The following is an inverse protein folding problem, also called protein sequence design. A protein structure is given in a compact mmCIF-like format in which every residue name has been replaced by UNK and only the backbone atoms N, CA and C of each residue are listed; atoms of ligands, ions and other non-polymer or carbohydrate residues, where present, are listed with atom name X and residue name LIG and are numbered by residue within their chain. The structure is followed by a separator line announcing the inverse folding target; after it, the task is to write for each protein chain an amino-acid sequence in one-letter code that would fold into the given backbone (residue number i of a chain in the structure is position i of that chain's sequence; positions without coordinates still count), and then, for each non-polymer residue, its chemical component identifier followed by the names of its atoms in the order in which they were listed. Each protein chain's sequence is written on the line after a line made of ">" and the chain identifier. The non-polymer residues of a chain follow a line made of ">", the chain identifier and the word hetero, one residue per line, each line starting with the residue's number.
data_IF_449427234478
#
_entry.id   IF_449427234478
#
_cell.length_a   1.000
_cell.length_b   1.000
_cell.length_c   1.000
_cell.angle_alpha   90.00
_cell.angle_beta   90.00
_cell.angle_gamma   90.00
#
_symmetry.space_group_name_H-M   'P 1'
#
loop_
_entity.id
_entity.type
_entity.pdbx_description
1 polymer ?
#
# COMPACT_ATOMS: atom_id res chain seq x y z
N UNK A 1 -10.27 11.27 -9.63
CA UNK A 1 -10.22 12.55 -8.26
C UNK A 1 -10.73 13.64 -8.29
N UNK A 2 -11.31 14.41 -7.80
CA UNK A 2 -11.82 15.56 -7.82
C UNK A 2 -10.68 16.68 -6.91
N UNK A 3 -9.52 15.98 -6.85
CA UNK A 3 -8.36 16.26 -5.72
C UNK A 3 -7.53 17.50 -6.99
N UNK A 4 -7.96 18.75 -6.41
CA UNK A 4 -7.10 19.76 -7.48
C UNK A 4 -5.64 19.91 -6.91
N UNK A 5 -5.10 19.16 -5.90
CA UNK A 5 -3.79 19.06 -5.59
C UNK A 5 -2.95 19.17 -6.51
N UNK A 6 -1.99 19.84 -7.15
CA UNK A 6 -1.10 19.68 -8.40
C UNK A 6 -0.18 18.37 -8.05
N UNK A 7 0.50 17.96 -8.78
CA UNK A 7 1.32 17.30 -8.61
C UNK A 7 2.59 17.14 -7.91
N UNK A 8 2.90 18.56 -8.10
CA UNK A 8 4.15 19.12 -7.39
C UNK A 8 3.77 19.13 -5.82
N UNK A 9 2.74 19.22 -5.25
CA UNK A 9 2.48 19.61 -3.98
C UNK A 9 2.41 18.13 -3.58
N UNK A 10 1.97 17.37 -4.40
CA UNK A 10 2.31 15.69 -3.77
C UNK A 10 3.22 15.19 -3.51
N UNK A 11 3.30 15.22 -2.05
CA UNK A 11 4.43 14.55 -1.26
C UNK A 11 4.03 13.20 -0.42
N UNK A 12 5.36 12.53 0.28
CA UNK A 12 4.86 11.27 0.99
C UNK A 12 4.98 12.21 2.51
N UNK A 13 5.06 13.30 3.15
CA UNK A 13 4.78 13.98 3.81
C UNK A 13 3.53 15.21 3.66
N UNK A 14 2.90 15.28 2.73
CA UNK A 14 1.54 15.77 2.56
C UNK A 14 0.77 14.23 2.86
N UNK A 15 0.92 13.17 2.40
CA UNK A 15 0.47 11.93 2.48
C UNK A 15 -0.06 11.64 3.94
N UNK A 16 1.01 11.86 4.68
CA UNK A 16 1.33 11.82 6.19
C UNK A 16 0.30 12.58 6.87
N UNK A 17 1.12 13.75 6.72
CA UNK A 17 -0.16 15.17 7.22
C UNK A 17 -1.72 14.94 7.29
N UNK A 18 -2.14 14.24 6.16
CA UNK A 18 -3.81 14.44 5.30
C UNK A 18 -3.74 13.08 6.21
N UNK A 19 -3.28 11.98 6.76
CA UNK A 19 -3.47 10.92 7.49
C UNK A 19 -3.68 11.23 8.93
N UNK A 20 -2.74 11.92 10.02
CA UNK A 20 -2.70 12.41 10.86
C UNK A 20 -4.20 13.16 11.37
N UNK A 21 -4.84 14.30 10.39
CA UNK A 21 -5.51 15.20 10.82
C UNK A 21 -6.53 14.60 10.56
N UNK A 22 -6.55 13.08 10.61
CA UNK A 22 -8.00 12.06 10.49
C UNK A 22 -7.60 11.44 11.59
N UNK A 23 -7.03 11.07 12.28
CA UNK A 23 -6.43 10.16 13.38
C UNK A 23 -6.88 10.60 14.59
N UNK A 24 -7.26 9.19 15.47
CA UNK A 24 -7.82 9.43 17.00
C UNK A 24 -6.82 8.39 17.62
N UNK A 25 -6.33 8.35 18.64
CA UNK A 25 -5.18 7.26 19.33
C UNK A 25 -6.07 6.03 18.92
N UNK A 26 -7.43 5.89 19.09
CA UNK A 26 -8.37 4.17 18.78
C UNK A 26 -8.21 4.07 17.34
N UNK A 27 -7.75 4.51 16.94
CA UNK A 27 -7.41 4.65 15.04
C UNK A 27 -7.11 3.00 15.40
N UNK A 28 -7.07 2.11 14.36
CA UNK A 28 -6.56 1.46 13.43
C UNK A 28 -6.09 2.00 12.12
N UNK A 29 -4.69 1.39 11.65
CA UNK A 29 -4.52 2.42 10.58
C UNK A 29 -3.89 1.73 9.95
N UNK A 30 -4.64 1.40 8.23
CA UNK A 30 -4.43 0.53 7.04
C UNK A 30 -3.75 1.06 5.93
N UNK A 31 -2.60 0.87 5.73
CA UNK A 31 -1.60 0.56 4.76
C UNK A 31 -2.06 -0.15 3.07
N UNK A 32 -2.47 -0.40 2.16
CA UNK A 32 -2.57 -0.97 1.08
C UNK A 32 -1.37 -0.83 0.15
N UNK A 33 -0.63 -1.21 -0.05
CA UNK A 33 0.17 -1.29 -1.51
C UNK A 33 1.38 -0.27 -0.98
N UNK A 34 1.35 0.99 -2.04
CA UNK A 34 2.08 2.30 -1.66
C UNK A 34 1.91 2.91 -0.39
N UNK A 35 0.38 2.65 -0.15
CA UNK A 35 -0.07 3.26 0.94
C UNK A 35 0.87 2.72 2.73
N UNK A 36 1.40 1.59 2.41
CA UNK A 36 2.40 1.25 3.82
C UNK A 36 3.27 2.30 4.20
N UNK A 37 3.46 2.86 2.98
CA UNK A 37 4.73 4.51 3.57
C UNK A 37 3.79 5.28 3.77
N UNK A 38 3.23 6.01 3.50
CA UNK A 38 2.15 7.04 4.19
C UNK A 38 1.74 7.03 5.77
N UNK A 39 1.22 5.98 5.95
CA UNK A 39 0.74 5.31 6.99
C UNK A 39 1.83 5.12 8.19
N UNK A 40 2.92 4.33 7.68
CA UNK A 40 3.66 4.69 8.58
C UNK A 40 4.61 5.48 9.00
N UNK A 41 4.83 6.69 8.44
CA UNK A 41 5.27 7.98 8.74
C UNK A 41 4.07 9.03 9.10
N UNK A 42 3.04 9.11 9.26
CA UNK A 42 1.96 9.35 10.22
C UNK A 42 1.66 8.60 11.46
N UNK A 43 2.02 7.41 11.64
CA UNK A 43 2.43 6.64 12.54
C UNK A 43 3.80 7.01 13.61
N UNK A 44 4.59 7.51 13.05
CA UNK A 44 6.00 8.45 13.14
C UNK A 44 5.49 9.55 14.30
N UNK A 45 4.17 10.66 13.90
CA UNK A 45 4.05 11.57 14.59
C UNK A 45 2.69 11.36 15.45
N UNK A 46 2.19 10.32 15.19
CA UNK A 46 0.67 10.19 16.10
C UNK A 46 0.48 8.95 16.29
N UNK A 47 0.98 8.03 17.19
CA UNK A 47 0.69 6.95 17.19
C UNK A 47 -0.63 6.18 17.71
N UNK A 48 -0.88 5.24 16.26
CA UNK A 48 -2.45 4.71 16.16
C UNK A 48 -2.35 3.69 17.08
N UNK A 49 -3.43 2.96 17.67
CA UNK A 49 -3.62 1.95 17.95
C UNK A 49 -2.97 1.08 17.41
N UNK A 50 -2.96 0.43 16.01
CA UNK A 50 -2.16 -0.61 15.70
C UNK A 50 -1.88 -0.04 13.92
N UNK A 51 -1.45 -0.45 13.37
CA UNK A 51 -0.72 -0.75 11.55
C UNK A 51 -1.20 -2.17 11.25
N UNK A 52 -2.18 -2.11 10.16
CA UNK A 52 -2.34 -3.20 9.39
C UNK A 52 -1.34 -2.53 7.90
N UNK A 53 -0.57 -3.59 7.31
CA UNK A 53 -0.44 -3.58 6.14
C UNK A 53 -0.49 -4.36 4.96
N UNK A 54 -1.16 -4.08 4.18
CA UNK A 54 -2.51 -5.31 3.31
C UNK A 54 -1.88 -4.95 2.10
N UNK A 55 -1.19 -6.69 1.39
CA UNK A 55 0.01 -6.63 0.12
C UNK A 55 0.48 -4.96 0.25
N UNK A 56 1.53 -4.77 1.32
CA UNK A 56 1.63 -3.31 0.75
C UNK A 56 3.46 -3.42 1.77
N UNK A 57 4.05 -2.32 0.88
CA UNK A 57 5.27 -1.53 0.70
C UNK A 57 5.56 -1.43 2.15
N UNK A 58 6.58 -2.63 3.25
CA UNK A 58 7.20 -2.12 4.57
C UNK A 58 8.30 -1.01 4.57
N UNK A 59 8.27 0.46 4.92
CA UNK A 59 9.47 0.78 4.76
C UNK A 59 10.68 0.33 5.19
N UNK A 60 11.71 0.54 4.73
CA UNK A 60 13.16 0.02 5.27
C UNK A 60 14.16 1.42 5.84
N UNK A 61 14.78 1.15 6.55
CA UNK A 61 15.31 2.20 6.87
C UNK A 61 16.06 2.96 5.63
N UNK A 62 16.01 3.60 5.37
CA UNK A 62 16.57 4.28 4.10
C UNK A 62 16.15 4.00 2.48
N UNK A 63 15.20 3.05 2.35
CA UNK A 63 14.90 2.51 1.23
C UNK A 63 13.44 3.37 0.99
N UNK A 64 13.19 3.61 -0.13
CA UNK A 64 11.77 4.45 -0.77
C UNK A 64 11.24 3.27 -1.61
N UNK A 65 9.77 3.32 -1.61
CA UNK A 65 9.44 2.11 -2.25
C UNK A 65 9.75 1.82 -3.78
N UNK A 66 10.27 2.54 -4.43
CA UNK A 66 10.94 2.71 -5.91
C UNK A 66 12.46 1.43 -5.56
N UNK A 67 13.22 1.57 -4.49
CA UNK A 67 13.99 0.95 -4.23
C UNK A 67 13.64 -0.72 -3.83
N UNK A 68 12.43 -0.43 -3.00
CA UNK A 68 11.48 -1.66 -2.74
C UNK A 68 11.21 -2.21 -3.59
N UNK A 69 10.21 -1.86 -4.69
CA UNK A 69 9.45 -2.52 -5.72
C UNK A 69 10.84 -3.08 -6.77
N UNK A 70 12.31 -3.08 -6.21
CA UNK A 70 13.34 -4.01 -7.32
C UNK A 70 13.72 -4.99 -6.21
N UNK A 71 13.08 -4.88 -5.10
CA UNK A 71 13.55 -6.52 -3.86
C UNK A 71 13.62 -7.39 -4.46
N UNK A 72 14.18 -8.18 -4.74
CA UNK A 72 14.54 -9.39 -5.44
C UNK A 72 15.10 -9.12 -7.23
N UNK A 73 15.41 -8.14 -7.39
CA UNK A 73 15.59 -8.03 -9.14
C UNK A 73 13.98 -7.72 -9.64
N UNK A 74 12.86 -8.21 -9.32
CA UNK A 74 11.61 -8.32 -10.16
C UNK A 74 11.03 -6.92 -10.18
N UNK A 75 11.09 -6.41 -11.30
CA UNK A 75 9.61 -5.12 -11.39
C UNK A 75 8.54 -5.46 -12.39
N UNK A 76 7.31 -6.10 -11.28
CA UNK A 76 6.09 -6.40 -12.14
C UNK A 76 5.61 -5.56 -13.07
N UNK A 77 5.85 -4.40 -13.18
CA UNK A 77 5.15 -3.38 -13.76
C UNK A 77 5.90 -2.48 -14.48
N UNK A 78 7.16 -2.86 -14.88
CA UNK A 78 7.91 -2.23 -15.93
C UNK A 78 7.21 -2.24 -17.26
N UNK A 79 7.18 -0.84 -17.89
CA UNK A 79 6.55 -0.68 -19.34
C UNK A 79 4.60 -0.45 -19.14
N UNK A 80 4.44 -0.56 -18.12
CA UNK A 80 2.93 -0.51 -17.74
C UNK A 80 2.56 1.15 -17.70
N UNK A 81 3.50 1.91 -17.07
CA UNK A 81 3.40 3.84 -17.47
C UNK A 81 3.53 4.40 -18.23
N UNK A 82 2.93 5.18 -17.92
CA UNK A 82 3.40 6.65 -18.59
C UNK A 82 3.79 7.37 -18.35
N UNK A 83 5.01 7.97 -18.53
CA UNK A 83 5.56 9.59 -17.80
C UNK A 83 4.83 10.39 -18.39
N UNK A 84 4.82 11.19 -17.34
CA UNK A 84 4.20 13.09 -17.83
C UNK A 84 5.37 13.56 -18.11
N UNK A 85 4.96 14.33 -19.37
CA UNK A 85 6.29 15.69 -19.77
C UNK A 85 7.52 16.32 -18.94
N UNK A 86 6.25 16.75 -17.72
CA UNK A 86 6.93 17.40 -17.01
C UNK A 86 7.90 16.44 -15.74
N UNK A 87 8.14 14.93 -15.87
CA UNK A 87 8.60 13.75 -14.69
C UNK A 87 7.88 13.78 -13.66
N UNK A 88 7.04 14.72 -13.27
CA UNK A 88 6.25 14.54 -12.10
C UNK A 88 5.09 13.72 -11.67
N UNK A 89 4.35 13.20 -12.72
CA UNK A 89 3.18 12.29 -12.15
C UNK A 89 3.45 10.74 -13.83
N UNK A 90 3.18 9.51 -12.98
CA UNK A 90 2.83 9.07 -14.07
C UNK A 90 1.47 8.13 -14.37
N UNK A 91 1.04 7.62 -15.62
CA UNK A 91 -0.89 7.07 -15.60
C UNK A 91 0.15 5.76 -15.74
N UNK A 92 -0.55 4.52 -15.10
CA UNK A 92 -0.82 3.26 -15.81
C UNK A 92 -1.30 3.41 -17.26
N UNK A 93 -1.01 2.38 -17.67
CA UNK A 93 -1.83 1.87 -18.72
C UNK A 93 -2.51 0.87 -18.59
N UNK A 94 -3.49 0.37 -19.41
CA UNK A 94 -4.15 -0.37 -19.11
C UNK A 94 -4.22 -1.88 -18.66
N UNK A 95 -2.49 -1.79 -19.25
CA UNK A 95 -1.99 -3.51 -19.08
C UNK A 95 -1.63 -4.15 -17.65
N UNK A 96 -2.01 -2.55 -16.63
CA UNK A 96 -1.91 -3.05 -15.09
C UNK A 96 -3.00 -3.51 -14.29
N UNK A 97 -4.51 -3.51 -15.66
CA UNK A 97 -5.02 -4.15 -14.30
C UNK A 97 -4.94 -5.59 -14.38
N UNK A 98 -4.35 -6.36 -14.87
CA UNK A 98 -4.02 -8.06 -14.90
C UNK A 98 -3.07 -7.92 -13.47
N UNK A 99 -2.26 -7.10 -13.25
CA UNK A 99 -1.43 -7.08 -12.07
C UNK A 99 -2.11 -6.66 -10.83
N UNK A 100 -3.50 -5.70 -11.24
CA UNK A 100 -4.40 -5.33 -9.60
C UNK A 100 -5.65 -5.67 -9.70
N UNK A 101 -6.24 -6.45 -10.72
CA UNK A 101 -7.48 -6.59 -10.92
C UNK A 101 -7.78 -8.27 -11.18
N UNK A 102 -7.19 -9.06 -11.74
CA UNK A 102 -6.90 -10.59 -12.34
C UNK A 102 -7.96 -10.98 -12.05
N UNK A 103 -8.33 -11.07 -10.58
CA UNK A 103 -9.21 -12.02 -9.60
C UNK A 103 -10.52 -11.49 -9.38
N UNK A 104 -10.80 -10.47 -9.89
CA UNK A 104 -11.85 -9.11 -9.53
C UNK A 104 -12.72 -9.48 -10.48
N UNK A 105 -13.89 -9.35 -10.44
CA UNK A 105 -15.30 -9.75 -11.47
C UNK A 105 -15.03 -8.47 -12.60
N UNK A 106 -15.28 -8.76 -13.80
CA UNK A 106 -15.34 -7.67 -14.93
C UNK A 106 -15.56 -6.20 -14.72
N UNK A 107 -16.91 -6.32 -14.11
CA UNK A 107 -17.42 -5.04 -13.54
C UNK A 107 -16.76 -4.20 -12.75
N UNK A 108 -16.28 -5.11 -11.34
CA UNK A 108 -15.46 -4.27 -10.43
C UNK A 108 -13.64 -4.10 -11.28
N UNK A 109 -13.15 -4.77 -12.34
CA UNK A 109 -11.94 -4.45 -13.20
C UNK A 109 -12.38 -3.08 -13.71
N UNK A 110 -13.13 -3.36 -14.46
CA UNK A 110 -13.42 -1.63 -15.52
C UNK A 110 -13.82 -0.69 -14.72
N UNK A 111 -14.39 -0.90 -13.52
CA UNK A 111 -14.93 0.92 -12.63
C UNK A 111 -13.90 0.71 -11.99
N UNK A 112 -12.76 -0.02 -11.21
CA UNK A 112 -11.88 0.37 -10.82
C UNK A 112 -10.64 0.88 -11.88
N UNK A 113 -10.17 0.43 -12.86
CA UNK A 113 -9.36 0.78 -14.18
C UNK A 113 -10.33 1.98 -14.28
N UNK A 114 -11.20 2.37 -14.86
CA UNK A 114 -11.56 3.73 -14.68
C UNK A 114 -11.77 4.90 -14.02
N UNK A 115 -11.18 4.49 -12.54
CA UNK A 115 -10.53 5.47 -11.34
C UNK A 115 -9.78 5.64 -10.95
N UNK A 116 -8.72 5.19 -11.97
CA UNK A 116 -7.36 5.07 -11.80
C UNK A 116 -6.84 6.76 -12.20
N UNK A 117 -5.92 7.58 -11.59
CA UNK A 117 -5.40 8.42 -11.45
C UNK A 117 -4.06 8.75 -11.87
N UNK A 118 -3.23 9.99 -12.12
CA UNK A 118 -2.32 10.08 -12.40
C UNK A 118 -1.56 10.05 -11.26
N UNK A 119 -0.48 9.27 -10.86
CA UNK A 119 0.18 8.83 -9.83
C UNK A 119 1.59 9.43 -9.65
N UNK A 120 1.39 10.95 -8.77
CA UNK A 120 2.63 11.41 -8.48
C UNK A 120 4.26 10.59 -7.73
N UNK A 121 5.08 10.83 -8.43
CA UNK A 121 6.20 10.23 -8.24
C UNK A 121 6.94 10.08 -6.71
N UNK A 122 7.09 11.85 -6.66
CA UNK A 122 7.71 12.23 -5.22
C UNK A 122 7.90 11.34 -4.42
N UNK A 123 6.08 10.80 -4.15
CA UNK A 123 6.02 10.06 -2.74
C UNK A 123 7.00 8.72 -2.78
N UNK A 124 7.02 8.06 -4.18
CA UNK A 124 7.99 6.83 -4.34
C UNK A 124 8.73 6.71 -4.26
N UNK A 125 9.67 8.36 -4.55
CA UNK A 125 11.09 8.13 -4.39
C UNK A 125 11.27 8.68 -3.07
N UNK A 126 10.69 9.22 -2.05
CA UNK A 126 11.30 9.52 -0.97
C UNK A 126 11.50 8.20 0.60
N UNK A 127 12.75 8.09 0.30
CA UNK A 127 12.96 7.04 1.48
C UNK A 127 12.70 7.77 3.25
N UNK A 128 12.29 6.85 3.80
CA UNK A 128 12.44 6.93 5.59
C UNK A 128 12.85 6.27 6.17
N UNK A 129 13.27 6.62 7.54
CA UNK A 129 13.72 5.91 8.71
C UNK A 129 12.71 5.26 9.45
N UNK A 130 11.62 4.62 10.05
CA UNK A 130 11.29 4.79 10.90
C UNK A 130 11.11 4.10 11.90
N UNK A 131 10.98 4.74 13.11
CA UNK A 131 11.34 4.11 14.61
C UNK A 131 10.27 3.88 15.45
N UNK A 132 9.11 5.17 15.87
CA UNK A 132 7.86 4.58 16.80
C UNK A 132 7.14 3.86 16.21
N UNK A 133 6.94 3.73 14.79
CA UNK A 133 6.29 2.75 13.81
C UNK A 133 6.35 1.53 13.80
N UNK A 134 8.04 1.26 14.22
CA UNK A 134 8.24 -0.08 14.49
C UNK A 134 7.86 -0.84 15.73
N UNK A 135 7.70 0.23 16.85
CA UNK A 135 7.59 -0.08 18.57
C UNK A 135 5.80 -0.41 18.31
N UNK A 136 5.25 -0.09 17.46
CA UNK A 136 3.81 -0.33 17.77
C UNK A 136 3.22 -1.82 17.84
N UNK A 137 1.98 -1.85 17.66
CA UNK A 137 1.52 -3.60 17.43
C UNK A 137 0.99 -3.09 15.58
N UNK A 138 1.58 -3.86 15.07
CA UNK A 138 1.65 -4.38 13.74
C UNK A 138 1.13 -5.98 13.06
N UNK A 139 0.33 -5.58 11.80
CA UNK A 139 0.35 -6.83 11.05
C UNK A 139 0.65 -6.79 10.06
N UNK A 140 0.75 -7.88 9.05
CA UNK A 140 0.82 -7.97 7.32
C UNK A 140 -0.47 -9.05 7.10
N UNK A 141 -0.64 -8.48 6.48
CA UNK A 141 -1.86 -9.38 5.30
C UNK A 141 -1.38 -9.29 3.73
N UNK A 142 -0.81 -11.01 3.77
CA UNK A 142 -0.57 -11.54 2.33
C UNK A 142 -1.35 -11.71 1.60
N UNK A 143 -1.46 -11.15 -0.07
CA UNK A 143 -2.60 -12.01 -0.90
C UNK A 143 -1.74 -12.81 -1.81
N UNK A 144 -2.16 -13.87 -1.63
CA UNK A 144 -1.40 -15.06 -2.05
C UNK A 144 -0.58 -15.23 -3.72
N UNK A 145 -2.13 -14.97 -4.68
CA UNK A 145 -1.47 -14.53 -5.79
C UNK A 145 -1.81 -13.03 -6.44
N UNK A 146 -1.52 -12.61 -5.25
CA UNK A 146 -0.31 -11.19 -6.10
C UNK A 146 0.04 -10.87 -7.34
N UNK A 147 -0.21 -10.76 -8.56
CA UNK A 147 0.69 -9.68 -9.63
C UNK A 147 1.43 -9.17 -9.01
N UNK A 148 1.30 -7.64 -8.76
CA UNK A 148 1.57 -6.59 -8.49
C UNK A 148 2.98 -6.72 -7.35
N UNK A 149 2.60 -7.18 -6.07
CA UNK A 149 3.66 -7.03 -5.05
C UNK A 149 3.90 -8.73 -5.30
N UNK A 150 4.61 -9.30 -5.46
CA UNK A 150 4.70 -10.99 -5.66
C UNK A 150 4.55 -11.22 -4.28
N UNK A 151 4.24 -12.87 -4.38
CA UNK A 151 4.26 -13.31 -2.50
C UNK A 151 5.55 -13.30 -2.19
N UNK A 152 6.90 -13.69 -2.89
CA UNK A 152 7.93 -13.81 -2.18
C UNK A 152 8.71 -12.23 -1.72
N UNK A 153 7.86 -11.23 -2.53
CA UNK A 153 8.34 -10.02 -2.23
C UNK A 153 7.57 -9.39 -0.51
N UNK A 154 6.46 -10.17 -1.03
CA UNK A 154 5.47 -10.07 0.56
C UNK A 154 6.19 -10.51 1.76
N UNK A 155 6.71 -11.88 1.24
CA UNK A 155 7.11 -12.87 2.52
C UNK A 155 8.46 -12.22 2.58
N UNK A 156 9.21 -11.49 2.19
CA UNK A 156 10.32 -10.74 2.49
C UNK A 156 10.15 -9.58 3.72
N UNK A 157 8.51 -8.82 3.52
CA UNK A 157 8.61 -7.65 4.25
C UNK A 157 7.73 -8.48 5.41
N UNK A 158 6.81 -9.81 5.60
CA UNK A 158 5.91 -10.13 6.39
C UNK A 158 6.92 -10.87 7.28
N UNK A 159 8.54 -11.35 7.07
CA UNK A 159 9.21 -11.65 7.94
C UNK A 159 9.68 -11.09 9.34
N UNK A 160 9.28 -9.89 8.92
CA UNK A 160 9.91 -8.67 9.87
C UNK A 160 8.01 -8.07 10.76
N UNK A 161 7.61 -9.33 10.98
CA UNK A 161 6.56 -9.07 11.73
C UNK A 161 6.30 -10.36 13.07
N UNK A 162 6.01 -10.42 13.92
CA UNK A 162 5.84 -11.75 14.81
C UNK A 162 4.83 -12.69 13.80
N UNK A 163 4.84 -13.96 13.99
CA UNK A 163 4.38 -14.76 13.02
C UNK A 163 2.68 -14.98 13.39
N UNK A 164 2.24 -14.47 15.12
CA UNK A 164 0.79 -14.38 15.31
C UNK A 164 0.58 -13.13 14.66
N UNK A 165 0.95 -12.22 14.20
CA UNK A 165 0.49 -10.97 13.28
C UNK A 165 0.57 -11.07 11.92
N UNK A 166 0.60 -12.46 11.65
CA UNK A 166 1.00 -12.69 10.34
C UNK A 166 -0.20 -13.21 9.07
N UNK A 167 -0.94 -12.31 8.11
CA UNK A 167 -2.25 -12.96 7.96
C UNK A 167 -2.32 -13.44 6.46
N UNK A 168 -3.10 -14.04 5.73
CA UNK A 168 -3.42 -14.63 4.69
C UNK A 168 -4.24 -14.75 3.98
N UNK A 169 -4.63 -13.85 2.77
CA UNK A 169 -5.77 -14.05 2.40
C UNK A 169 -5.66 -14.95 0.38
N UNK A 170 -6.22 -15.49 -0.30
CA UNK A 170 -6.49 -16.08 -0.95
C UNK A 170 -6.91 -15.13 -2.42
N UNK A 171 -6.20 -13.92 -2.35
CA UNK A 171 -6.75 -12.97 -3.71
C UNK A 171 -5.53 -12.61 -4.13
N UNK A 172 -5.84 -11.68 -5.62
CA UNK A 172 -4.57 -10.40 -5.95
C UNK A 172 -4.34 -9.83 -5.05
N UNK A 173 -4.09 -8.76 -5.93
CA UNK A 173 -3.57 -7.06 -5.01
C UNK A 173 -5.14 -6.41 -4.36
N UNK A 174 -6.12 -6.77 -4.99
CA UNK A 174 -7.43 -5.73 -4.56
C UNK A 174 -8.14 -6.42 -3.66
N UNK A 175 -8.45 -7.15 -2.69
CA UNK A 175 -8.83 -8.07 -1.85
C UNK A 175 -10.39 -7.03 -1.28
N UNK A 176 -10.28 -5.94 -1.35
CA UNK A 176 -11.16 -5.44 -1.14
C UNK A 176 -12.59 -5.43 -2.33
N UNK A 177 -11.91 -5.84 -3.81
CA UNK A 177 -12.79 -5.92 -4.31
C UNK A 177 -13.22 -7.33 -5.43
N UNK A 178 -11.68 -8.12 -4.59
CA UNK A 178 -11.74 -9.99 -5.15
C UNK A 178 -13.21 -10.31 -3.75
N UNK A 179 -12.76 -10.09 -2.50
CA UNK A 179 -12.76 -11.12 -1.50
C UNK A 179 -13.34 -9.61 -0.23
N UNK A 180 -14.52 -8.79 -0.61
CA UNK A 180 -14.49 -7.80 0.30
C UNK A 180 -15.14 -8.22 2.47
N UNK A 181 -15.90 -9.37 2.11
CA UNK A 181 -16.34 -10.12 3.13
C UNK A 181 -15.47 -10.93 4.10
N UNK A 182 -14.25 -11.40 3.32
CA UNK A 182 -13.00 -12.06 4.15
C UNK A 182 -12.09 -11.44 4.79
N UNK A 183 -12.11 -10.40 3.49
CA UNK A 183 -11.03 -8.75 4.11
C UNK A 183 -11.85 -8.31 5.38
N UNK A 184 -12.66 -8.15 5.20
CA UNK A 184 -13.48 -7.79 6.84
C UNK A 184 -13.41 -8.59 7.72
N UNK A 185 -13.56 -9.86 7.71
CA UNK A 185 -13.49 -10.95 8.79
C UNK A 185 -12.11 -10.93 9.95
N UNK A 186 -10.85 -11.03 8.58
CA UNK A 186 -9.66 -10.72 9.29
C UNK A 186 -9.33 -9.33 9.71
N UNK A 187 -10.02 -8.14 9.42
CA UNK A 187 -9.95 -6.82 9.71
C UNK A 187 -10.47 -6.77 11.57
N UNK A 188 -11.42 -7.60 11.58
CA UNK A 188 -12.39 -7.46 12.42
C UNK A 188 -11.66 -8.54 13.59
N UNK A 189 -11.07 -9.09 13.26
CA UNK A 189 -10.19 -10.43 14.46
C UNK A 189 -9.02 -9.48 14.69
N UNK A 190 -8.39 -8.91 13.73
CA UNK A 190 -7.41 -7.64 13.95
C UNK A 190 -7.74 -6.87 14.93
N UNK A 191 -8.97 -6.23 15.27
CA UNK A 191 -9.60 -5.31 15.40
C UNK A 191 -9.92 -5.56 17.00
N UNK A 192 -10.61 -6.85 17.45
CA UNK A 192 -10.93 -7.24 18.77
C UNK A 192 -9.73 -8.01 19.82
N UNK A 193 -8.27 -8.05 18.45
CA UNK A 193 -7.37 -8.70 19.63
C UNK A 193 -6.21 -7.59 19.63
N UNK A 194 -6.32 -6.16 19.14
CA UNK A 194 -5.70 -5.14 19.08
C UNK A 194 -5.45 -4.26 20.07
#
# INVERSE_FOLDING_TARGET
>A
SSDPTPPEAVTLAAYARAIVAALTPDTILLGHSMGGYPVTLAAEAVAPRALIYLTAYTPWPGKSIADMGRLGGHHTMAGMAEMALNRRSFTYRAEVADKFYHDCSEAARSEALARLTPQAVAPLTTAITPHRALTLTRHYITCLPDRAITPDQQAEMAARFPAANRHEIDTGHSPFLAAPARLAQILHEIAEGS
#
